data_IF_556809345045
#
_entry.id   IF_556809345045
#
_cell.length_a   1.000
_cell.length_b   1.000
_cell.length_c   1.000
_cell.angle_alpha   90.00
_cell.angle_beta   90.00
_cell.angle_gamma   90.00
#
_symmetry.space_group_name_H-M   'P 1'
#
loop_
_entity.id
_entity.type
_entity.pdbx_description
1 polymer ?
#
# COMPACT_ATOMS: atom_id res chain seq x y z
N UNK A 1 -3.62 17.05 -4.08
CA UNK A 1 -2.97 18.42 -4.58
C UNK A 1 -1.69 18.36 -5.18
N UNK A 2 -1.59 18.75 -6.60
CA UNK A 2 -0.21 18.70 -6.95
C UNK A 2 0.67 19.73 -6.10
N UNK A 3 1.93 18.92 -6.11
CA UNK A 3 2.89 20.25 -5.34
C UNK A 3 4.02 20.73 -6.56
N UNK A 4 3.98 22.09 -6.19
CA UNK A 4 5.08 22.28 -7.53
C UNK A 4 6.77 22.92 -6.64
N UNK A 5 7.48 22.82 -6.97
CA UNK A 5 8.65 23.28 -6.44
C UNK A 5 9.99 23.77 -7.83
N UNK A 6 10.32 24.90 -7.39
CA UNK A 6 11.20 25.49 -8.52
C UNK A 6 12.45 24.84 -8.34
N UNK A 7 13.18 24.82 -9.76
CA UNK A 7 14.40 24.48 -9.49
C UNK A 7 15.56 25.14 -9.56
N UNK A 8 15.32 26.09 -9.73
CA UNK A 8 16.48 27.28 -9.54
C UNK A 8 16.29 27.93 -8.16
N UNK A 9 15.22 28.40 -7.59
CA UNK A 9 15.38 28.78 -6.16
C UNK A 9 14.87 28.03 -5.12
N UNK A 10 15.38 27.13 -4.16
CA UNK A 10 14.99 26.22 -3.16
C UNK A 10 14.18 26.64 -2.68
N UNK A 11 13.62 27.59 -2.58
CA UNK A 11 11.96 28.28 -1.95
C UNK A 11 10.89 27.35 -2.08
N UNK A 12 11.38 26.18 -0.71
CA UNK A 12 9.92 25.43 -0.63
C UNK A 12 8.88 25.12 -1.65
N UNK A 13 7.95 24.52 -1.06
CA UNK A 13 7.09 23.97 -1.84
C UNK A 13 5.85 25.11 -1.89
N UNK A 14 5.62 25.04 -3.26
CA UNK A 14 4.66 26.39 -3.75
C UNK A 14 3.24 25.21 -3.92
N UNK A 15 2.62 25.51 -3.23
CA UNK A 15 1.28 25.02 -3.05
C UNK A 15 0.06 25.58 -3.66
N UNK A 16 0.13 25.48 -5.11
CA UNK A 16 -0.92 26.30 -5.78
C UNK A 16 -1.82 25.44 -5.41
N UNK A 17 -3.14 26.24 -5.48
CA UNK A 17 -4.27 26.19 -4.80
C UNK A 17 -5.26 25.99 -5.80
N UNK A 18 -5.52 26.35 -6.93
CA UNK A 18 -6.04 25.95 -8.56
C UNK A 18 -5.04 26.58 -9.42
N UNK A 19 -4.12 26.11 -10.00
CA UNK A 19 -3.58 26.48 -11.28
C UNK A 19 -4.54 27.02 -12.17
N UNK A 20 -5.08 28.01 -13.11
CA UNK A 20 -5.89 27.39 -14.53
C UNK A 20 -5.55 26.35 -14.94
N UNK A 21 -6.43 26.10 -15.92
CA UNK A 21 -5.78 24.33 -16.92
C UNK A 21 -5.22 24.89 -17.81
N UNK A 22 -3.95 24.35 -17.84
CA UNK A 22 -2.85 24.52 -18.63
C UNK A 22 -1.72 24.89 -18.46
N UNK A 23 -2.08 26.25 -17.51
CA UNK A 23 -1.05 27.00 -17.09
C UNK A 23 0.33 26.22 -15.97
N UNK A 24 1.86 26.54 -16.88
CA UNK A 24 2.73 26.23 -15.68
C UNK A 24 2.73 27.37 -14.49
N UNK A 25 2.77 27.38 -13.15
CA UNK A 25 3.03 28.17 -11.97
C UNK A 25 4.39 28.57 -12.67
N UNK A 26 4.43 29.91 -12.23
CA UNK A 26 6.16 30.89 -12.49
C UNK A 26 6.34 30.90 -10.81
N UNK A 27 7.83 30.88 -10.63
CA UNK A 27 8.45 31.21 -9.11
C UNK A 27 8.18 32.64 -9.11
N UNK A 28 7.54 33.39 -7.90
CA UNK A 28 7.28 34.58 -7.45
C UNK A 28 8.88 35.24 -7.32
N UNK A 29 10.07 34.52 -7.04
CA UNK A 29 11.50 35.16 -6.78
C UNK A 29 12.40 35.18 -8.18
N UNK A 30 12.12 34.22 -8.90
CA UNK A 30 13.16 33.99 -9.76
C UNK A 30 12.31 33.85 -11.22
N UNK A 31 10.88 34.15 -11.39
CA UNK A 31 10.14 33.93 -12.34
C UNK A 31 10.30 32.59 -13.63
N UNK A 32 11.39 31.44 -12.78
CA UNK A 32 11.06 30.23 -13.80
C UNK A 32 10.29 29.21 -13.49
N UNK A 33 9.49 28.99 -14.79
CA UNK A 33 8.66 27.78 -14.68
C UNK A 33 9.26 26.73 -13.38
N UNK A 34 7.71 26.50 -12.69
CA UNK A 34 7.57 25.24 -11.45
C UNK A 34 7.54 24.18 -11.83
N UNK A 35 8.63 23.26 -11.40
CA UNK A 35 7.98 21.95 -11.84
C UNK A 35 7.27 21.10 -10.85
N UNK A 36 6.00 19.99 -11.53
CA UNK A 36 5.42 19.45 -10.66
C UNK A 36 6.17 18.01 -10.11
N UNK A 37 6.07 18.41 -8.44
CA UNK A 37 6.47 17.22 -7.88
C UNK A 37 6.30 15.90 -8.05
N UNK A 38 6.81 14.79 -8.41
CA UNK A 38 6.39 13.74 -8.78
C UNK A 38 5.53 13.02 -7.20
N UNK A 39 3.94 12.95 -7.14
CA UNK A 39 3.77 12.57 -5.94
C UNK A 39 4.43 10.88 -5.38
N UNK A 40 5.25 11.12 -4.10
CA UNK A 40 5.50 10.07 -4.10
C UNK A 40 4.75 8.85 -3.45
N UNK A 41 4.99 7.80 -4.79
CA UNK A 41 4.09 6.67 -4.36
C UNK A 41 4.50 5.68 -3.53
N UNK A 42 3.72 5.36 -2.66
CA UNK A 42 3.75 4.68 -1.64
C UNK A 42 4.24 2.89 -2.19
N UNK A 43 4.98 3.01 -2.70
CA UNK A 43 5.23 1.77 -3.54
C UNK A 43 5.71 0.83 -2.45
N UNK A 44 7.03 1.46 -1.89
CA UNK A 44 7.74 0.45 -0.62
C UNK A 44 6.81 0.10 0.49
N UNK A 45 5.53 0.95 0.52
CA UNK A 45 4.97 0.87 1.68
C UNK A 45 4.12 -0.49 1.30
N UNK A 46 3.25 -0.87 0.43
CA UNK A 46 2.42 -1.57 -0.23
C UNK A 46 2.93 -2.65 -0.03
N UNK A 47 4.64 -2.81 -0.43
CA UNK A 47 5.35 -4.31 -0.20
C UNK A 47 5.46 -4.73 1.01
N UNK A 48 5.91 -3.68 2.03
CA UNK A 48 5.67 -3.94 3.67
C UNK A 48 4.13 -4.76 3.74
N UNK A 49 3.44 -3.88 3.33
CA UNK A 49 1.87 -4.40 3.78
C UNK A 49 1.96 -5.71 3.39
N UNK A 50 2.09 -5.96 2.17
CA UNK A 50 2.14 -7.49 1.23
C UNK A 50 2.52 -8.59 2.54
N UNK A 51 4.17 -8.67 2.13
CA UNK A 51 5.01 -9.56 3.10
C UNK A 51 4.62 -9.63 4.37
N UNK A 52 4.62 -8.67 5.10
CA UNK A 52 3.71 -8.89 6.60
C UNK A 52 2.55 -9.50 6.57
N UNK A 53 1.54 -8.83 5.65
CA UNK A 53 0.63 -10.01 5.60
C UNK A 53 0.03 -11.27 5.39
N UNK A 54 1.55 -11.75 4.94
CA UNK A 54 1.53 -13.16 4.58
C UNK A 54 2.37 -13.60 5.53
N UNK A 55 3.35 -12.79 5.93
CA UNK A 55 4.13 -13.51 7.14
C UNK A 55 2.85 -13.62 8.68
N UNK A 56 1.93 -12.78 8.61
CA UNK A 56 1.10 -13.14 9.96
C UNK A 56 0.48 -14.02 9.91
N UNK A 57 -0.62 -14.42 8.41
CA UNK A 57 -1.37 -14.96 7.79
C UNK A 57 -0.59 -17.06 8.23
N UNK A 58 0.63 -16.71 7.64
CA UNK A 58 1.57 -18.05 7.89
C UNK A 58 1.93 -18.06 9.32
N UNK A 59 1.54 -17.43 10.49
CA UNK A 59 1.89 -17.55 11.51
C UNK A 59 0.66 -18.18 12.36
N UNK A 60 -0.01 -17.72 12.03
CA UNK A 60 -1.72 -18.34 12.80
C UNK A 60 -1.75 -19.90 12.73
N UNK A 61 -1.90 -21.19 13.11
CA UNK A 61 -1.81 -22.46 13.09
C UNK A 61 -3.19 -22.82 13.33
N UNK A 62 -4.06 -21.88 12.20
CA UNK A 62 -5.48 -22.23 11.72
C UNK A 62 -6.00 -23.83 11.49
N UNK A 63 -5.09 -24.49 10.94
CA UNK A 63 -5.52 -25.84 10.78
C UNK A 63 -4.89 -27.17 11.70
N UNK A 64 -4.30 -26.62 12.77
CA UNK A 64 -4.30 -27.65 14.09
C UNK A 64 -5.39 -28.26 14.90
N UNK A 65 -6.28 -28.30 14.32
CA UNK A 65 -7.41 -28.91 14.76
C UNK A 65 -7.62 -30.03 13.96
N UNK A 66 -6.29 -31.68 14.51
CA UNK A 66 -6.76 -32.80 13.56
C UNK A 66 -8.12 -32.88 14.02
N UNK A 67 -9.06 -33.37 13.04
CA UNK A 67 -10.45 -34.26 12.97
C UNK A 67 -9.94 -34.94 14.07
N UNK A 68 -11.02 -35.89 14.64
CA UNK A 68 -10.97 -36.65 16.06
C UNK A 68 -11.02 -38.26 15.21
N UNK A 69 -10.28 -39.06 15.23
CA UNK A 69 -10.22 -40.44 14.35
C UNK A 69 -11.25 -40.34 14.42
N UNK A 70 -12.38 -40.88 13.36
CA UNK A 70 -13.64 -41.40 13.42
C UNK A 70 -13.09 -43.23 14.11
N UNK A 71 -13.32 -43.44 14.87
CA UNK A 71 -13.18 -45.10 14.91
C UNK A 71 -14.14 -45.28 14.23
N UNK A 72 -14.13 -46.96 13.32
CA UNK A 72 -15.14 -47.39 13.03
C UNK A 72 -15.42 -48.64 14.07
N UNK A 73 -15.78 -48.28 14.79
CA UNK A 73 -16.54 -49.32 16.17
C UNK A 73 -17.52 -49.83 15.68
N UNK A 74 -16.93 -51.26 15.18
CA UNK A 74 -17.57 -52.96 16.01
C UNK A 74 -18.77 -52.38 15.59
N UNK A 75 -19.75 -52.77 14.45
CA UNK A 75 -21.08 -53.38 14.81
C UNK A 75 -21.63 -53.78 13.54
N UNK A 76 -20.44 -54.51 12.79
CA UNK A 76 -21.56 -55.28 11.71
C UNK A 76 -20.61 -56.37 11.31
N UNK A 77 -20.39 -57.17 11.87
CA UNK A 77 -20.04 -58.72 11.52
C UNK A 77 -20.64 -59.67 12.69
N UNK A 78 -21.19 -60.38 13.78
CA UNK A 78 -21.96 -61.15 14.45
C UNK A 78 -23.42 -61.26 14.47
N UNK A 79 -23.83 -61.87 13.75
CA UNK A 79 -25.27 -62.89 14.29
C UNK A 79 -26.80 -61.75 14.14
N UNK A 80 -26.91 -61.92 13.07
CA UNK A 80 -28.02 -62.90 12.36
C UNK A 80 -28.27 -63.14 11.39
#
# INVERSE_FOLDING_TARGET
MPRYRCPSCCCGPAIVLRPPKGAVPLCIRCQTPMEQQPLVRPVPLLILFSIGSVLVLSSIPVLFTPAPPVTPNQSQDKLA
#
